data_IF_870201117377
#
_entry.id   IF_870201117377
#
_cell.length_a   1.000
_cell.length_b   1.000
_cell.length_c   1.000
_cell.angle_alpha   90.00
_cell.angle_beta   90.00
_cell.angle_gamma   90.00
#
_symmetry.space_group_name_H-M   'P 1'
#
loop_
_entity.id
_entity.type
_entity.pdbx_description
1 polymer ?
#
# COMPACT_ATOMS: atom_id res chain seq x y z
N UNK A 1 -11.94 5.29 -7.23
CA UNK A 1 -10.87 6.03 -7.14
C UNK A 1 -11.54 7.00 -6.55
N UNK A 2 -10.80 8.08 -5.95
CA UNK A 2 -10.68 9.50 -5.26
C UNK A 2 -9.23 10.18 -5.38
N UNK A 3 -9.34 11.20 -5.78
CA UNK A 3 -8.57 12.14 -6.34
C UNK A 3 -8.39 13.30 -4.87
N UNK A 4 -6.91 13.60 -4.44
CA UNK A 4 -6.72 14.53 -3.48
C UNK A 4 -5.45 14.91 -3.91
N UNK A 5 -6.14 16.94 -4.19
CA UNK A 5 -5.00 17.79 -4.28
C UNK A 5 -4.71 18.45 -2.86
N UNK A 6 -2.82 18.89 -2.96
CA UNK A 6 -3.02 19.57 -1.99
C UNK A 6 -1.61 20.74 -2.59
N UNK A 7 -2.10 21.58 -1.21
CA UNK A 7 -1.09 22.96 -1.87
C UNK A 7 0.09 22.41 -0.49
N UNK A 8 1.75 22.39 -1.75
CA UNK A 8 2.52 21.87 -1.16
C UNK A 8 3.68 23.30 -0.82
N UNK A 9 3.84 23.85 0.69
CA UNK A 9 4.84 24.81 0.09
C UNK A 9 6.58 24.62 -0.76
N UNK A 10 6.60 25.93 -1.22
CA UNK A 10 7.86 25.38 -2.85
C UNK A 10 7.49 24.71 -3.91
N UNK A 11 6.00 24.38 -4.29
CA UNK A 11 6.09 23.41 -5.24
C UNK A 11 4.65 24.09 -6.15
N UNK A 12 5.17 24.45 -7.18
CA UNK A 12 4.29 25.70 -7.61
C UNK A 12 3.11 24.99 -8.45
N UNK A 13 1.70 24.93 -8.27
CA UNK A 13 0.69 24.20 -9.12
C UNK A 13 0.30 23.31 -7.90
N UNK A 14 1.22 23.42 -6.59
CA UNK A 14 0.72 22.14 -5.54
C UNK A 14 1.21 20.13 -5.95
N UNK A 15 0.44 18.94 -5.56
CA UNK A 15 0.56 18.05 -6.29
C UNK A 15 -0.88 17.50 -6.21
N UNK A 16 -1.09 16.82 -6.92
CA UNK A 16 -2.24 15.88 -6.90
C UNK A 16 -1.98 14.33 -6.74
N UNK A 17 -2.64 14.21 -5.65
CA UNK A 17 -2.83 12.26 -5.80
C UNK A 17 -3.85 11.31 -5.97
N UNK A 18 -3.75 10.18 -6.27
CA UNK A 18 -5.04 9.41 -6.72
C UNK A 18 -4.90 7.82 -5.43
N UNK A 19 -6.03 8.08 -4.70
CA UNK A 19 -6.29 6.93 -4.02
C UNK A 19 -7.14 5.79 -4.58
N UNK A 20 -6.84 4.67 -4.70
CA UNK A 20 -7.58 3.95 -5.32
C UNK A 20 -7.65 2.20 -4.29
N UNK A 21 -8.35 1.90 -4.14
CA UNK A 21 -9.06 0.93 -2.74
C UNK A 21 -9.02 -0.33 -3.84
N UNK A 22 -8.55 -1.56 -3.56
CA UNK A 22 -8.07 -3.01 -4.18
C UNK A 22 -10.00 -3.35 -3.80
N UNK A 23 -11.20 -3.31 -4.76
CA UNK A 23 -12.56 -3.97 -4.17
C UNK A 23 -11.99 -5.61 -3.49
N UNK A 24 -11.11 -6.28 -3.46
CA UNK A 24 -10.57 -7.40 -2.69
C UNK A 24 -10.12 -6.87 -1.09
N UNK A 25 -10.31 -6.20 -1.19
CA UNK A 25 -10.18 -5.87 0.53
C UNK A 25 -10.46 -6.30 1.59
N UNK A 26 -11.30 -6.83 1.31
CA UNK A 26 -12.41 -7.50 2.41
C UNK A 26 -11.33 -9.08 2.36
N UNK A 27 -11.46 -9.28 1.76
CA UNK A 27 -10.75 -10.90 1.69
C UNK A 27 -9.18 -11.16 2.35
N UNK A 28 -9.73 -11.72 3.56
CA UNK A 28 -8.37 -11.55 4.53
C UNK A 28 -7.57 -12.72 4.50
N UNK A 29 -7.48 -13.76 3.52
CA UNK A 29 -6.73 -14.82 3.02
C UNK A 29 -5.10 -14.27 2.85
N UNK A 30 -3.81 -15.08 3.48
CA UNK A 30 -2.36 -15.03 2.85
C UNK A 30 -2.55 -15.56 1.77
N UNK A 31 -3.42 -16.85 1.42
CA UNK A 31 -3.42 -17.71 0.11
C UNK A 31 -3.28 -17.19 -0.98
N UNK A 32 -4.00 -15.72 -1.28
CA UNK A 32 -3.99 -15.57 -2.46
C UNK A 32 -2.89 -14.47 -2.68
N UNK A 33 -1.84 -14.80 -3.25
CA UNK A 33 -0.87 -14.11 -3.62
C UNK A 33 -0.88 -12.75 -4.82
N UNK A 34 -2.33 -12.64 -5.34
CA UNK A 34 -2.07 -11.79 -5.90
C UNK A 34 -3.02 -10.47 -5.34
N UNK A 35 -4.03 -11.03 -4.64
CA UNK A 35 -4.49 -9.64 -2.83
C UNK A 35 -3.50 -9.55 -2.08
N UNK A 36 -2.58 -8.72 -2.51
CA UNK A 36 -1.49 -8.70 -0.91
C UNK A 36 -1.76 -7.29 -0.73
N UNK A 37 -2.09 -6.28 -1.33
CA UNK A 37 -2.63 -4.61 -1.07
C UNK A 37 -4.03 -4.26 -1.41
N UNK A 38 -4.45 -3.91 -0.21
CA UNK A 38 -5.41 -3.24 0.08
C UNK A 38 -6.26 -1.96 -0.85
N UNK A 39 -5.15 -0.98 -0.73
CA UNK A 39 -4.62 0.19 -1.51
C UNK A 39 -4.00 0.59 -1.95
N UNK A 40 -3.69 1.54 -2.83
CA UNK A 40 -2.59 2.58 -3.72
C UNK A 40 -2.72 4.24 -3.46
N UNK A 41 -1.51 4.52 -3.31
CA UNK A 41 -1.92 6.13 -2.99
C UNK A 41 -0.61 6.32 -3.96
N UNK A 42 -1.18 7.31 -5.29
CA UNK A 42 -0.38 7.49 -6.35
C UNK A 42 -0.22 9.13 -6.60
N UNK A 43 1.25 9.51 -6.51
CA UNK A 43 1.46 10.69 -6.92
C UNK A 43 1.31 10.90 -8.92
N UNK A 44 0.24 11.06 -9.09
CA UNK A 44 0.10 12.05 -10.49
C UNK A 44 1.16 12.06 -11.48
N UNK A 45 1.59 13.16 -10.97
CA UNK A 45 2.86 13.93 -11.82
C UNK A 45 3.57 13.32 -12.32
N UNK A 46 4.80 11.96 -10.71
CA UNK A 46 5.54 10.94 -11.00
C UNK A 46 5.50 9.83 -11.56
N UNK A 47 4.57 9.46 -11.04
CA UNK A 47 3.42 8.31 -10.93
C UNK A 47 4.31 6.99 -9.72
N UNK A 48 5.05 7.51 -9.10
CA UNK A 48 5.27 6.95 -7.91
C UNK A 48 4.14 6.65 -6.68
N UNK A 49 4.23 5.82 -6.17
CA UNK A 49 3.50 5.30 -5.18
C UNK A 49 4.11 4.47 -4.10
N UNK A 50 2.33 4.30 -3.37
CA UNK A 50 2.75 3.64 -1.68
C UNK A 50 1.50 2.51 -1.92
N UNK A 51 1.99 1.29 -1.46
CA UNK A 51 0.99 -0.17 -1.51
C UNK A 51 0.93 0.22 -0.03
N UNK A 52 -0.15 0.53 0.21
CA UNK A 52 -1.25 0.06 1.53
C UNK A 52 -1.51 -1.36 1.44
N UNK A 53 -1.12 -2.24 2.65
CA UNK A 53 -1.71 -3.31 3.47
C UNK A 53 -1.95 -3.27 4.68
N UNK A 54 -3.62 -3.38 5.49
CA UNK A 54 -4.15 -3.77 6.44
C UNK A 54 -3.21 -4.19 7.29
N UNK A 55 -2.70 -3.54 8.85
CA UNK A 55 -2.63 -4.68 9.78
C UNK A 55 -3.78 -5.33 10.30
N UNK A 56 -3.77 -6.91 11.28
CA UNK A 56 -4.68 -7.18 11.64
C UNK A 56 -4.31 -8.55 13.03
N UNK A 57 -5.26 -8.83 14.05
CA UNK A 57 -4.78 -9.45 14.36
C UNK A 57 -4.61 -11.09 14.18
N UNK A 58 -3.02 -11.38 14.63
CA UNK A 58 -3.09 -12.98 14.39
C UNK A 58 -3.41 -13.91 15.22
N UNK A 59 -5.14 -14.26 14.60
CA UNK A 59 -5.96 -15.21 15.66
C UNK A 59 -5.03 -16.59 16.28
N UNK A 60 -4.32 -16.76 15.27
CA UNK A 60 -3.59 -18.46 15.81
C UNK A 60 -2.65 -17.81 16.70
N UNK A 61 -1.78 -16.98 16.35
CA UNK A 61 -0.86 -16.84 17.69
C UNK A 61 -1.50 -15.95 18.77
N UNK A 62 -2.55 -15.49 19.17
CA UNK A 62 -3.34 -14.69 19.80
C UNK A 62 -4.18 -16.21 20.35
N UNK A 63 -4.30 -17.58 19.91
CA UNK A 63 -5.33 -18.47 20.26
C UNK A 63 -3.79 -19.10 21.47
N UNK A 64 -2.46 -18.84 21.07
CA UNK A 64 -1.71 -19.57 21.39
C UNK A 64 -0.52 -18.85 22.98
N UNK A 65 -1.56 -17.55 23.67
CA UNK A 65 -1.06 -17.03 24.14
C UNK A 65 -0.39 -15.18 24.04
N UNK A 66 0.44 -15.27 22.38
CA UNK A 66 0.88 -14.13 22.07
C UNK A 66 -0.48 -13.23 21.80
N UNK A 67 -0.84 -12.22 22.86
CA UNK A 67 -2.02 -11.73 22.75
C UNK A 67 -1.27 -10.05 21.79
N UNK A 68 -0.56 -9.27 21.94
CA UNK A 68 0.03 -8.72 20.85
C UNK A 68 0.66 -8.74 19.46
N UNK A 69 0.06 -10.32 19.12
CA UNK A 69 0.51 -10.44 18.04
C UNK A 69 -0.37 -10.05 16.68
N UNK A 70 -0.20 -9.39 15.57
CA UNK A 70 -0.21 -8.90 14.20
C UNK A 70 0.09 -9.42 13.28
N UNK A 71 -0.51 -9.72 11.85
CA UNK A 71 -0.16 -9.83 11.13
C UNK A 71 -0.71 -9.14 9.57
N UNK A 72 -0.06 -9.40 8.33
CA UNK A 72 -0.96 -8.36 7.08
C UNK A 72 -0.52 -9.79 6.30
N UNK A 73 -1.15 -9.54 5.05
CA UNK A 73 -1.52 -10.28 3.50
C UNK A 73 -0.02 -10.67 2.88
N UNK A 74 0.65 -9.49 3.22
CA UNK A 74 2.15 -10.03 2.85
C UNK A 74 2.86 -10.88 3.70
N UNK A 75 2.08 -11.92 4.49
CA UNK A 75 2.93 -12.49 5.85
C UNK A 75 3.91 -11.70 6.77
N UNK A 76 3.79 -10.40 6.53
CA UNK A 76 4.81 -9.87 7.88
C UNK A 76 3.44 -10.15 8.98
N UNK A 77 4.49 -9.98 10.57
CA UNK A 77 4.00 -10.32 11.34
C UNK A 77 4.43 -9.11 12.07
N UNK A 78 3.82 -8.77 13.23
CA UNK A 78 4.11 -7.42 14.23
C UNK A 78 3.56 -7.29 15.58
N UNK A 79 3.99 -6.53 16.47
CA UNK A 79 3.40 -6.71 17.97
C UNK A 79 2.11 -5.08 17.86
N UNK A 80 1.61 -5.67 18.28
CA UNK A 80 0.68 -3.92 18.56
C UNK A 80 1.15 -2.97 19.72
N UNK A 81 2.00 -3.32 20.53
CA UNK A 81 3.13 -2.43 21.12
C UNK A 81 4.11 -1.72 20.44
N UNK A 82 4.35 -2.18 19.41
CA UNK A 82 5.56 -1.87 18.89
C UNK A 82 5.58 -1.45 17.01
N UNK A 83 4.24 -1.64 16.94
CA UNK A 83 3.74 -1.28 15.84
C UNK A 83 4.03 0.24 15.41
N UNK A 84 4.38 0.68 13.99
CA UNK A 84 4.10 1.96 13.38
C UNK A 84 4.27 1.32 12.30
N UNK A 85 3.44 1.53 11.50
CA UNK A 85 3.49 0.53 10.33
C UNK A 85 2.98 1.61 8.91
N UNK A 86 3.85 2.00 8.11
CA UNK A 86 4.08 2.47 6.65
C UNK A 86 4.54 1.93 6.09
N UNK A 87 4.69 0.80 5.33
CA UNK A 87 6.32 0.27 4.40
C UNK A 87 6.08 0.74 2.95
N UNK A 88 6.63 2.28 2.49
CA UNK A 88 6.95 2.49 1.42
C UNK A 88 7.81 1.67 0.44
N UNK A 89 7.21 0.70 -0.96
CA UNK A 89 7.75 0.63 -1.95
C UNK A 89 7.80 0.91 -3.17
N UNK A 90 9.40 1.60 -3.18
CA UNK A 90 9.77 2.51 -4.65
C UNK A 90 9.87 0.91 -5.74
N UNK A 91 8.74 0.94 -6.62
CA UNK A 91 9.01 0.38 -7.81
C UNK A 91 9.09 1.67 -8.99
N UNK A 92 9.92 1.44 -9.37
CA UNK A 92 10.64 2.56 -10.90
C UNK A 92 9.92 1.79 -11.99
N UNK A 93 8.72 2.21 -12.43
CA UNK A 93 8.08 2.03 -13.74
C UNK A 93 9.23 2.85 -14.60
N UNK A 94 9.93 2.24 -15.43
CA UNK A 94 10.16 2.76 -16.70
C UNK A 94 9.69 2.68 -18.19
N UNK A 95 9.21 3.72 -18.36
CA UNK A 95 9.06 4.00 -19.39
C UNK A 95 9.55 3.68 -20.96
N UNK A 96 9.37 2.49 -21.24
CA UNK A 96 9.90 2.73 -22.53
C UNK A 96 9.50 3.32 -23.84
N UNK A 97 10.22 4.08 -23.85
CA UNK A 97 9.65 4.67 -25.36
C UNK A 97 10.86 3.91 -26.40
N UNK A 98 9.16 3.12 -27.08
CA UNK A 98 9.69 2.42 -28.37
C UNK A 98 9.29 3.43 -29.14
N UNK A 99 10.06 4.85 -29.92
CA UNK A 99 9.33 5.30 -30.83
C UNK A 99 10.02 4.83 -32.24
N UNK A 100 9.45 3.61 -32.51
CA UNK A 100 9.98 2.97 -34.15
C UNK A 100 9.25 2.50 -34.56
N UNK A 101 7.77 3.30 -35.45
CA UNK A 101 7.03 3.27 -36.55
C UNK A 101 6.82 5.19 -36.90
N UNK A 102 8.29 5.15 -37.80
CA UNK A 102 7.95 6.24 -39.28
C UNK A 102 8.81 5.67 -40.05
#
# INVERSE_FOLDING_TARGET
MTEHHFDIPGVEGGRTYLLEINPNYVFRSIEDKKNVIDARWIDTSSGLFIDITAVRPDDAKRKKGDTGALMCKDKHHFDETKAVAATTRRRRFSRSNDTSQI
#
